data_IF_770870275318
#
_entry.id   IF_770870275318
#
_cell.length_a   1.000
_cell.length_b   1.000
_cell.length_c   1.000
_cell.angle_alpha   90.00
_cell.angle_beta   90.00
_cell.angle_gamma   90.00
#
_symmetry.space_group_name_H-M   'P 1'
#
loop_
_entity.id
_entity.type
_entity.pdbx_description
1 polymer ?
#
# COMPACT_ATOMS: atom_id res chain seq x y z
N UNK A 1 -7.40 25.43 -9.71
CA UNK A 1 -6.41 24.50 -9.85
C UNK A 1 -5.20 25.13 -10.52
N UNK A 2 -3.87 25.05 -9.59
CA UNK A 2 -2.40 25.63 -9.77
C UNK A 2 -1.65 25.07 -11.29
N UNK A 3 -0.93 25.91 -11.81
CA UNK A 3 -0.01 25.01 -12.40
C UNK A 3 0.90 24.60 -12.56
N UNK A 4 1.27 25.15 -11.46
CA UNK A 4 2.48 24.31 -11.04
C UNK A 4 2.64 22.80 -10.18
N UNK A 5 0.73 22.81 -9.79
CA UNK A 5 0.47 21.86 -8.97
C UNK A 5 0.22 20.56 -10.66
N UNK A 6 -0.48 20.82 -11.60
CA UNK A 6 -0.79 20.26 -12.58
C UNK A 6 0.55 19.64 -13.13
N UNK A 7 1.85 20.40 -13.38
CA UNK A 7 3.17 20.62 -13.84
C UNK A 7 3.71 19.51 -12.37
N UNK A 8 3.80 19.66 -11.53
CA UNK A 8 4.41 18.83 -10.77
C UNK A 8 3.65 17.17 -10.52
N UNK A 9 2.24 17.19 -10.73
CA UNK A 9 1.25 15.67 -10.89
C UNK A 9 2.17 14.96 -11.83
N UNK A 10 2.24 16.03 -13.31
CA UNK A 10 2.55 15.05 -14.52
C UNK A 10 4.17 14.78 -14.43
N UNK A 11 4.65 15.45 -14.11
CA UNK A 11 6.11 15.49 -13.34
C UNK A 11 6.17 14.04 -12.65
N UNK A 12 5.49 14.01 -11.90
CA UNK A 12 5.42 12.89 -10.37
C UNK A 12 5.23 11.80 -11.23
N UNK A 13 4.35 11.55 -12.13
CA UNK A 13 3.52 10.30 -13.07
C UNK A 13 5.04 9.55 -14.21
N UNK A 14 5.76 10.50 -14.76
CA UNK A 14 7.05 9.90 -15.48
C UNK A 14 7.90 9.95 -14.66
N UNK A 15 8.31 10.02 -13.31
CA UNK A 15 9.62 9.24 -12.66
C UNK A 15 9.05 8.51 -12.31
N UNK A 16 8.00 7.81 -11.20
CA UNK A 16 7.57 6.38 -10.63
C UNK A 16 7.71 5.00 -11.81
N UNK A 17 7.65 5.50 -13.24
CA UNK A 17 8.07 4.50 -14.08
C UNK A 17 9.52 4.04 -14.42
N UNK A 18 10.49 5.09 -14.06
CA UNK A 18 11.97 5.04 -13.80
C UNK A 18 12.88 4.49 -13.72
N UNK A 19 13.78 3.11 -14.18
CA UNK A 19 14.40 2.51 -13.37
C UNK A 19 15.89 2.65 -13.39
N UNK A 20 16.65 2.98 -12.47
CA UNK A 20 18.33 3.47 -12.76
C UNK A 20 19.30 2.53 -11.98
N UNK A 21 19.72 1.92 -13.00
CA UNK A 21 21.42 1.52 -12.76
C UNK A 21 22.49 1.45 -12.59
N UNK A 22 23.29 1.08 -11.89
CA UNK A 22 24.65 2.46 -11.39
C UNK A 22 25.32 1.91 -12.37
N UNK A 23 25.68 0.58 -12.74
CA UNK A 23 26.41 0.08 -14.60
C UNK A 23 25.98 -0.94 -14.95
N UNK A 24 26.01 -1.16 -16.57
CA UNK A 24 26.30 -0.36 -17.06
C UNK A 24 24.98 1.09 -17.14
N UNK A 25 25.56 2.04 -17.71
CA UNK A 25 24.44 3.27 -17.43
C UNK A 25 23.22 2.43 -18.89
N UNK A 26 21.84 2.21 -18.11
CA UNK A 26 20.80 2.25 -18.81
C UNK A 26 19.71 2.54 -18.01
N UNK A 27 18.66 4.07 -18.90
CA UNK A 27 17.38 3.81 -18.18
C UNK A 27 16.56 3.16 -18.71
N UNK A 28 16.00 1.93 -18.10
CA UNK A 28 14.99 0.97 -17.81
C UNK A 28 13.58 1.72 -17.61
N UNK A 29 12.65 1.46 -18.95
CA UNK A 29 11.57 1.78 -18.42
C UNK A 29 10.72 0.72 -18.39
N UNK A 30 9.89 0.09 -17.63
CA UNK A 30 9.49 -0.67 -17.66
C UNK A 30 10.30 -2.29 -17.92
N UNK A 31 11.56 -2.96 -17.08
CA UNK A 31 12.18 -3.58 -17.56
C UNK A 31 11.27 -4.99 -17.21
N UNK A 32 10.17 -5.29 -17.24
CA UNK A 32 9.33 -6.38 -16.84
C UNK A 32 9.75 -7.22 -15.76
N UNK A 33 11.23 -7.41 -15.29
CA UNK A 33 11.92 -8.65 -14.54
C UNK A 33 11.38 -8.11 -12.67
N UNK A 34 10.45 -8.65 -12.40
CA UNK A 34 10.31 -8.64 -10.94
C UNK A 34 11.08 -10.04 -9.88
N UNK A 35 11.57 -9.31 -8.55
CA UNK A 35 12.24 -10.28 -7.53
C UNK A 35 11.23 -11.35 -7.29
N UNK A 36 9.77 -10.97 -6.76
CA UNK A 36 8.82 -11.67 -6.63
C UNK A 36 8.91 -12.78 -7.77
N UNK A 37 8.64 -14.12 -7.47
CA UNK A 37 8.48 -15.78 -8.55
C UNK A 37 7.40 -15.66 -8.49
N UNK A 38 7.14 -16.34 -9.77
CA UNK A 38 5.70 -16.79 -9.66
C UNK A 38 5.29 -18.50 -8.70
N UNK A 39 6.29 -18.74 -7.86
CA UNK A 39 5.93 -19.84 -6.65
C UNK A 39 5.55 -18.43 -5.55
N UNK A 40 6.12 -17.62 -5.26
CA UNK A 40 5.74 -16.97 -4.07
C UNK A 40 4.50 -16.58 -4.41
N UNK A 41 4.05 -16.13 -6.04
CA UNK A 41 2.99 -15.16 -6.33
C UNK A 41 1.99 -16.12 -5.79
N UNK A 42 2.08 -17.65 -6.38
CA UNK A 42 1.04 -18.47 -6.57
C UNK A 42 0.75 -18.82 -4.41
N UNK A 43 1.82 -18.56 -3.59
CA UNK A 43 1.87 -19.47 -2.16
C UNK A 43 0.83 -17.79 -1.62
N UNK A 44 0.84 -16.75 -1.82
CA UNK A 44 0.23 -15.45 -1.60
C UNK A 44 -1.30 -16.32 -1.94
N UNK A 45 -1.61 -16.16 -3.49
CA UNK A 45 -2.71 -16.17 -3.79
C UNK A 45 -3.42 -17.70 -2.91
N UNK A 46 -3.33 -18.14 -2.42
CA UNK A 46 -3.64 -19.25 -2.08
C UNK A 46 -3.83 -19.30 -0.23
N UNK A 47 -2.77 -17.95 -0.21
CA UNK A 47 -2.98 -17.74 1.71
C UNK A 47 -3.64 -16.65 2.24
N UNK A 48 -3.89 -15.96 0.84
CA UNK A 48 -4.71 -14.29 1.34
C UNK A 48 -5.89 -14.56 2.32
N UNK A 49 -6.16 -13.58 2.77
CA UNK A 49 -7.44 -13.59 3.74
C UNK A 49 -8.03 -12.01 3.27
N UNK A 50 -9.40 -11.60 3.40
CA UNK A 50 -9.97 -10.50 3.10
C UNK A 50 -9.31 -9.85 4.35
N UNK A 51 -8.66 -8.45 4.01
CA UNK A 51 -8.38 -7.68 5.48
C UNK A 51 -6.95 -7.75 5.50
N UNK A 52 -6.09 -8.27 4.43
CA UNK A 52 -4.92 -8.97 4.74
C UNK A 52 -3.67 -7.38 4.10
N UNK A 53 -3.38 -6.70 4.83
CA UNK A 53 -2.73 -5.74 4.03
C UNK A 53 -1.39 -6.08 3.81
N UNK A 54 -1.31 -5.56 2.41
CA UNK A 54 0.27 -6.03 1.25
C UNK A 54 0.77 -4.70 1.44
N UNK A 55 2.46 -5.09 1.70
CA UNK A 55 3.65 -3.75 1.81
C UNK A 55 4.25 -4.42 0.84
N UNK A 56 4.50 -3.37 -0.32
CA UNK A 56 5.29 -3.97 -1.22
C UNK A 56 6.32 -2.68 -1.57
N UNK A 57 7.16 -2.84 -2.43
CA UNK A 57 8.40 -2.50 -2.89
C UNK A 57 9.32 -2.71 -3.85
N UNK A 58 10.00 -1.42 -4.56
CA UNK A 58 10.57 -1.96 -6.09
C UNK A 58 12.05 -1.39 -5.76
N UNK A 59 12.97 -2.27 -6.37
CA UNK A 59 14.80 -2.14 -6.35
C UNK A 59 14.65 -0.87 -7.58
N UNK A 60 15.19 -0.07 -7.32
CA UNK A 60 16.28 0.90 -8.45
C UNK A 60 14.94 2.01 -9.09
N UNK A 61 13.49 1.58 -8.70
CA UNK A 61 13.20 2.84 -9.21
C UNK A 61 12.91 4.38 -8.65
N UNK A 62 13.06 5.18 -9.16
CA UNK A 62 12.78 6.22 -8.67
C UNK A 62 11.89 6.71 -7.61
N UNK A 63 10.89 6.20 -7.39
CA UNK A 63 10.20 6.03 -5.99
C UNK A 63 10.40 5.91 -4.64
N UNK A 64 11.41 5.02 -4.45
CA UNK A 64 12.23 5.45 -3.44
C UNK A 64 13.17 6.38 -3.05
N UNK A 65 13.10 7.08 -3.87
CA UNK A 65 14.13 8.88 -3.70
C UNK A 65 12.87 9.83 -3.20
N UNK A 66 11.50 9.59 -3.02
CA UNK A 66 10.34 10.07 -2.86
C UNK A 66 10.05 9.45 -1.71
N UNK A 67 9.97 8.50 -1.11
CA UNK A 67 9.37 7.85 -0.28
C UNK A 67 10.13 7.48 0.90
N UNK A 68 10.84 7.71 1.89
CA UNK A 68 11.73 6.86 2.60
C UNK A 68 11.57 6.29 3.33
N UNK A 69 12.43 4.69 3.47
CA UNK A 69 11.66 3.31 3.84
C UNK A 69 12.26 2.29 3.04
N UNK A 70 12.39 1.43 3.08
CA UNK A 70 12.45 -0.22 2.43
C UNK A 70 11.42 -0.50 1.12
N UNK A 71 9.88 -0.61 1.78
CA UNK A 71 8.83 -1.00 1.68
C UNK A 71 7.98 0.57 1.01
N UNK A 72 7.74 0.93 -0.21
CA UNK A 72 7.25 2.03 -1.15
C UNK A 72 5.91 1.83 -1.13
N UNK A 73 5.01 1.22 -1.12
CA UNK A 73 3.74 1.03 -1.52
C UNK A 73 2.75 0.18 -0.34
N UNK A 74 1.61 0.31 -0.21
CA UNK A 74 0.74 -0.48 0.65
C UNK A 74 -0.88 -0.70 -0.24
N UNK A 75 -1.52 -2.04 0.04
CA UNK A 75 -2.59 -2.16 -0.43
C UNK A 75 -3.27 -2.85 0.71
N UNK A 76 -5.02 -3.06 0.61
CA UNK A 76 -5.60 -3.53 1.41
C UNK A 76 -6.40 -4.67 -0.02
N UNK A 77 -6.24 -6.27 0.94
CA UNK A 77 -6.93 -7.16 0.07
C UNK A 77 -8.09 -7.09 0.05
N UNK A 78 -9.37 -7.10 -0.67
CA UNK A 78 -10.42 -7.59 -0.06
C UNK A 78 -11.26 -8.33 -0.57
N UNK A 79 -10.39 -9.22 -1.26
CA UNK A 79 -11.12 -10.70 -1.73
C UNK A 79 -11.85 -10.91 -2.87
N UNK A 80 -12.72 -11.59 -2.66
CA UNK A 80 -14.27 -11.31 -4.33
C UNK A 80 -14.78 -10.17 -4.07
N UNK A 81 -14.56 -9.21 -5.23
CA UNK A 81 -15.77 -8.06 -5.12
C UNK A 81 -16.61 -8.58 -6.30
N UNK A 82 -17.85 -7.73 -6.15
CA UNK A 82 -18.88 -7.75 -7.28
C UNK A 82 -19.39 -6.14 -7.67
N UNK A 83 -19.35 -5.65 -8.62
CA UNK A 83 -20.59 -4.41 -8.56
C UNK A 83 -21.84 -4.52 -7.72
N UNK A 84 -22.31 -5.42 -8.10
CA UNK A 84 -23.14 -5.38 -7.16
C UNK A 84 -23.41 -5.12 -5.15
N UNK A 85 -22.15 -4.67 -4.89
CA UNK A 85 -21.63 -4.60 -3.77
C UNK A 85 -21.44 -2.68 -3.58
N UNK A 86 -21.74 -2.61 -4.54
CA UNK A 86 -22.02 -0.85 -4.64
C UNK A 86 -23.22 -0.68 -5.68
N UNK A 87 -23.93 0.70 -5.18
CA UNK A 87 -24.47 1.12 -6.59
C UNK A 87 -23.16 2.51 -6.75
N UNK A 88 -22.18 2.26 -7.75
CA UNK A 88 -21.17 3.10 -8.30
C UNK A 88 -21.91 3.99 -9.37
N UNK A 89 -21.91 5.08 -9.28
CA UNK A 89 -21.68 6.05 -10.45
C UNK A 89 -20.90 5.71 -11.21
N UNK A 90 -21.10 5.88 -12.74
CA UNK A 90 -20.52 5.46 -14.02
C UNK A 90 -18.91 6.35 -13.73
N UNK A 91 -18.55 7.23 -12.88
CA UNK A 91 -17.37 8.02 -13.09
C UNK A 91 -16.54 6.90 -12.00
N UNK A 92 -17.05 6.09 -11.12
CA UNK A 92 -16.26 5.16 -10.52
C UNK A 92 -16.17 3.84 -11.09
N UNK A 93 -16.79 3.28 -11.99
CA UNK A 93 -16.77 2.08 -12.23
C UNK A 93 -15.72 1.68 -12.83
N UNK A 94 -14.78 2.81 -13.49
CA UNK A 94 -13.56 2.67 -14.39
C UNK A 94 -12.26 2.70 -13.00
N UNK A 95 -12.59 2.79 -11.65
CA UNK A 95 -11.86 2.69 -10.78
C UNK A 95 -12.39 0.91 -9.82
N UNK A 96 -12.98 0.96 -10.19
CA UNK A 96 -13.77 -0.97 -10.14
C UNK A 96 -12.96 -1.60 -10.60
N UNK A 97 -12.72 -2.93 -9.74
CA UNK A 97 -12.06 -4.37 -10.28
C UNK A 97 -13.03 -5.46 -9.60
N UNK A 98 -14.01 -6.37 -10.76
CA UNK A 98 -14.82 -6.95 -10.42
C UNK A 98 -13.73 -8.14 -10.78
N UNK A 99 -13.57 -9.07 -9.35
CA UNK A 99 -12.76 -10.41 -9.80
C UNK A 99 -12.82 -10.84 -7.98
N UNK A 100 -12.20 -12.06 -8.32
CA UNK A 100 -12.32 -12.93 -7.29
C UNK A 100 -11.11 -12.52 -6.22
N UNK A 101 -10.15 -12.18 -6.63
CA UNK A 101 -8.82 -11.63 -5.69
C UNK A 101 -8.79 -9.74 -6.04
N UNK A 102 -9.56 -9.06 -5.43
CA UNK A 102 -9.51 -7.78 -5.82
C UNK A 102 -8.34 -7.08 -4.63
N UNK A 103 -7.01 -6.22 -4.57
CA UNK A 103 -6.96 -5.70 -4.06
C UNK A 103 -6.77 -3.70 -4.25
N UNK A 104 -7.45 -3.47 -3.27
CA UNK A 104 -7.33 -1.81 -3.30
C UNK A 104 -5.94 -0.86 -2.65
N UNK A 105 -6.21 -0.26 -3.80
CA UNK A 105 -4.78 0.83 -3.32
C UNK A 105 -5.27 2.45 -3.83
N UNK A 106 -3.99 3.32 -3.26
CA UNK A 106 -3.90 4.48 -3.98
C UNK A 106 -2.76 4.58 -4.51
N UNK A 107 -2.70 5.28 -5.62
CA UNK A 107 -1.54 5.60 -6.43
C UNK A 107 -1.76 7.22 -6.99
N UNK A 108 -1.19 8.07 -7.60
CA UNK A 108 -0.76 8.84 -8.65
C UNK A 108 -2.06 9.28 -9.05
N UNK A 109 -3.37 8.20 -9.90
CA UNK A 109 -4.22 8.44 -10.52
C UNK A 109 -5.44 8.39 -9.95
N UNK A 110 -5.32 8.22 -8.12
CA UNK A 110 -6.21 8.11 -7.33
C UNK A 110 -6.49 6.93 -6.66
N UNK A 111 -7.79 6.40 -5.90
CA UNK A 111 -7.73 5.59 -5.55
C UNK A 111 -8.32 4.06 -6.42
N UNK A 112 -7.65 2.94 -6.59
CA UNK A 112 -7.94 2.04 -7.32
C UNK A 112 -7.91 0.76 -6.94
N UNK A 113 -9.23 -0.20 -7.54
CA UNK A 113 -8.72 -1.36 -7.18
C UNK A 113 -7.61 -2.40 -8.16
N UNK A 114 -7.21 -3.17 -8.44
CA UNK A 114 -6.55 -4.04 -9.50
C UNK A 114 -6.84 -5.70 -8.88
N UNK A 115 -5.64 -6.45 -10.13
CA UNK A 115 -6.23 -8.02 -9.60
C UNK A 115 -4.70 -7.92 -8.63
N UNK A 116 -5.30 -9.01 -7.99
CA UNK A 116 -3.34 -9.65 -6.93
C UNK A 116 -2.37 -9.82 -8.09
N UNK A 117 -2.35 -10.90 -8.99
CA UNK A 117 -1.36 -11.00 -9.73
C UNK A 117 -0.43 -9.68 -10.64
N UNK A 118 -1.44 -8.23 -10.77
CA UNK A 118 -1.06 -7.25 -10.69
C UNK A 118 -0.19 -6.81 -10.09
N UNK A 119 -1.24 -6.50 -8.49
CA UNK A 119 -0.42 -6.15 -7.75
C UNK A 119 1.08 -6.65 -6.82
N UNK A 120 0.69 -8.05 -7.22
CA UNK A 120 2.53 -8.57 -6.81
C UNK A 120 3.27 -8.65 -7.85
N UNK A 121 3.47 -7.84 -8.93
CA UNK A 121 4.54 -7.40 -9.70
C UNK A 121 5.01 -6.33 -9.67
N UNK A 122 5.99 -7.13 -8.06
CA UNK A 122 7.21 -5.88 -7.33
C UNK A 122 7.64 -6.85 -6.41
N UNK A 123 9.17 -5.91 -6.48
CA UNK A 123 10.59 -6.67 -6.32
C UNK A 123 10.38 -7.25 -4.72
N UNK A 124 9.50 -6.74 -3.48
CA UNK A 124 9.52 -7.23 -2.30
C UNK A 124 8.57 -7.02 -2.29
N UNK A 125 7.93 -8.09 -1.58
CA UNK A 125 6.47 -7.89 -0.43
C UNK A 125 6.14 -8.93 0.72
N UNK A 126 5.61 -7.73 1.26
CA UNK A 126 5.40 -9.06 2.96
C UNK A 126 3.76 -8.74 3.19
N UNK A 127 3.21 -9.90 3.40
CA UNK A 127 1.51 -9.36 4.09
C UNK A 127 1.21 -10.01 5.08
N UNK A 128 0.56 -8.69 5.48
CA UNK A 128 0.08 -8.75 7.06
C UNK A 128 -1.41 -9.01 7.53
N UNK A 129 -1.56 -9.48 8.70
CA UNK A 129 -2.95 -10.24 9.06
C UNK A 129 -2.83 -9.31 10.43
N UNK A 130 -4.33 -9.14 10.20
CA UNK A 130 -4.79 -8.92 11.94
C UNK A 130 -5.35 -9.84 12.77
N UNK A 131 -5.20 -9.89 13.74
CA UNK A 131 -5.46 -11.41 14.85
C UNK A 131 -6.05 -10.96 15.94
N UNK A 132 -6.17 -12.33 16.81
CA UNK A 132 -7.26 -12.51 17.72
C UNK A 132 -5.93 -12.04 19.12
N UNK A 133 -4.73 -12.28 18.90
CA UNK A 133 -3.76 -12.13 19.72
C UNK A 133 -3.67 -10.63 19.99
N UNK A 134 -3.97 -9.64 18.74
CA UNK A 134 -3.82 -8.32 19.51
C UNK A 134 -4.61 -7.69 19.46
N UNK A 135 -5.92 -8.45 19.35
CA UNK A 135 -7.69 -8.18 18.87
C UNK A 135 -8.41 -9.02 20.00
N UNK A 136 -9.22 -8.74 21.09
CA UNK A 136 -9.17 -9.64 21.73
C UNK A 136 -10.60 -9.99 21.89
N UNK A 137 -11.68 -8.79 20.71
CA UNK A 137 -12.96 -9.71 20.21
C UNK A 137 -12.49 -9.62 19.18
N UNK A 138 -11.70 -10.12 18.59
CA UNK A 138 -12.00 -9.94 17.04
C UNK A 138 -12.68 -11.39 16.17
N UNK A 139 -13.57 -10.39 15.47
CA UNK A 139 -14.74 -11.14 14.50
C UNK A 139 -14.37 -10.76 13.53
N UNK A 140 -13.37 -11.16 12.42
CA UNK A 140 -12.77 -10.73 11.30
C UNK A 140 -14.04 -10.65 10.12
N UNK A 141 -14.96 -10.97 10.09
CA UNK A 141 -16.42 -11.39 8.98
C UNK A 141 -16.73 -9.61 9.65
N UNK A 142 -17.20 -9.80 11.07
CA UNK A 142 -17.93 -8.44 11.43
C UNK A 142 -16.97 -7.07 11.15
N UNK A 143 -15.54 -7.30 10.94
CA UNK A 143 -15.05 -6.18 11.33
C UNK A 143 -14.55 -5.93 9.81
N UNK A 144 -14.39 -6.70 9.11
CA UNK A 144 -13.87 -6.49 7.45
C UNK A 144 -15.18 -5.90 6.65
N UNK A 145 -16.15 -6.49 7.41
CA UNK A 145 -17.50 -5.01 6.71
C UNK A 145 -17.49 -3.89 6.78
N UNK A 146 -17.06 -3.33 7.79
CA UNK A 146 -16.63 -1.71 7.86
C UNK A 146 -15.69 -1.57 7.59
N UNK A 147 -14.54 -2.17 7.50
CA UNK A 147 -13.21 -2.30 6.67
C UNK A 147 -13.48 -1.98 5.19
N UNK A 148 -14.47 -3.10 4.55
CA UNK A 148 -14.68 -3.03 2.96
C UNK A 148 -15.89 -1.96 2.79
N UNK A 149 -16.54 -1.45 3.29
CA UNK A 149 -17.52 -0.13 3.25
C UNK A 149 -16.86 0.92 3.57
N UNK A 150 -15.49 0.77 4.32
CA UNK A 150 -14.54 2.32 3.72
C UNK A 150 -13.66 2.36 2.63
N UNK A 151 -13.44 0.90 2.05
CA UNK A 151 -12.32 0.80 1.31
C UNK A 151 -13.24 1.26 -0.50
N UNK A 152 -14.62 0.83 -0.32
CA UNK A 152 -15.42 1.38 -1.25
C UNK A 152 -15.82 3.11 -1.31
N UNK A 153 -16.27 3.41 -0.08
CA UNK A 153 -16.50 4.79 0.77
C UNK A 153 -15.27 5.74 -0.17
N UNK A 154 -14.02 5.13 -0.35
CA UNK A 154 -12.98 5.63 -0.54
C UNK A 154 -12.30 5.88 -1.99
N UNK A 155 -12.88 5.08 -2.95
CA UNK A 155 -12.47 4.66 -4.45
C UNK A 155 -12.95 5.92 -5.33
N UNK A 156 -12.33 6.00 -5.90
CA UNK A 156 -11.88 6.81 -6.92
C UNK A 156 -11.74 8.70 -6.10
N UNK A 157 -11.46 8.30 -4.64
CA UNK A 157 -10.76 9.40 -4.27
C UNK A 157 -9.53 10.10 -5.05
N UNK A 158 -9.02 10.82 -5.15
CA UNK A 158 -7.77 11.74 -5.72
C UNK A 158 -6.37 11.11 -4.86
N UNK A 159 -5.49 11.37 -5.05
CA UNK A 159 -4.08 11.23 -4.76
C UNK A 159 -3.56 12.16 -3.76
N UNK A 160 -2.77 11.82 -2.88
CA UNK A 160 -2.66 13.31 -1.69
C UNK A 160 -0.97 12.86 -2.38
N UNK A 161 -0.44 13.90 -3.02
CA UNK A 161 0.95 14.11 -3.59
C UNK A 161 1.73 15.29 -2.13
N UNK A 162 0.99 15.82 -1.52
CA UNK A 162 1.39 16.13 -0.22
C UNK A 162 1.85 15.59 1.09
N UNK A 163 1.43 14.17 1.07
CA UNK A 163 1.40 13.78 2.29
C UNK A 163 0.58 14.31 3.84
N UNK A 164 -0.19 15.05 3.06
CA UNK A 164 -0.98 15.54 4.36
C UNK A 164 -2.12 15.06 4.80
N UNK A 165 -2.63 14.70 5.96
CA UNK A 165 -3.93 13.91 6.69
C UNK A 165 -4.44 14.39 7.06
N UNK A 166 -4.77 16.30 6.59
CA UNK A 166 -5.57 16.86 6.72
C UNK A 166 -6.48 17.44 5.72
N UNK A 167 -5.33 16.85 4.52
CA UNK A 167 -7.34 16.87 2.62
C UNK A 167 -7.53 15.71 2.80
N UNK A 168 -9.01 15.59 3.02
CA UNK A 168 -9.77 14.54 3.26
C UNK A 168 -10.10 14.11 1.63
N UNK A 169 -9.65 14.99 0.47
CA UNK A 169 -10.22 15.35 -0.77
C UNK A 169 -8.80 13.95 -1.65
N UNK A 170 -7.42 13.79 -0.76
CA UNK A 170 -6.65 13.17 -1.63
C UNK A 170 -6.04 12.14 -0.49
N UNK A 171 -5.73 11.16 -1.05
CA UNK A 171 -5.28 9.87 0.04
C UNK A 171 -3.65 9.51 -0.89
N UNK A 172 -2.59 8.96 0.10
CA UNK A 172 -1.56 8.27 -0.21
C UNK A 172 -2.15 6.59 0.09
N UNK A 173 -1.52 6.01 0.10
CA UNK A 173 -1.54 4.63 -0.05
C UNK A 173 -1.36 3.78 1.27
N UNK A 174 -0.49 4.46 1.95
CA UNK A 174 -0.45 4.31 3.33
C UNK A 174 -2.03 4.96 4.43
N UNK A 175 -2.47 6.45 4.10
CA UNK A 175 -3.54 6.88 4.94
C UNK A 175 -5.05 5.99 4.33
N UNK A 176 -5.11 5.45 3.03
CA UNK A 176 -6.37 4.54 2.93
C UNK A 176 -6.28 3.51 3.25
N UNK A 177 -5.11 2.76 3.86
CA UNK A 177 -5.42 1.38 4.52
C UNK A 177 -5.32 1.56 5.91
N UNK A 178 -4.88 3.12 6.61
CA UNK A 178 -5.16 3.86 8.20
C UNK A 178 -6.75 3.86 8.03
N UNK A 179 -7.00 4.53 7.07
CA UNK A 179 -8.20 4.80 7.29
C UNK A 179 -9.08 4.08 7.42
N UNK A 180 -8.92 3.02 6.13
CA UNK A 180 -10.31 1.76 6.14
C UNK A 180 -9.95 1.00 7.37
N UNK A 181 -8.66 0.98 8.57
CA UNK A 181 -8.66 0.16 9.16
C UNK A 181 -8.56 0.98 10.58
N UNK A 182 -9.00 2.20 10.67
CA UNK A 182 -8.74 2.99 11.70
C UNK A 182 -8.84 2.35 13.21
N UNK A 183 -9.87 2.25 13.19
CA UNK A 183 -10.55 1.95 14.52
C UNK A 183 -9.19 0.37 15.29
N UNK A 184 -8.61 0.15 14.82
CA UNK A 184 -7.52 -1.20 14.79
C UNK A 184 -6.42 -0.69 14.84
N UNK A 185 -5.96 0.39 14.49
CA UNK A 185 -4.50 0.55 13.87
C UNK A 185 -3.77 0.51 15.11
N UNK A 186 -4.41 1.34 16.53
CA UNK A 186 -3.85 2.12 17.38
C UNK A 186 -3.33 0.54 17.96
N UNK A 187 -4.01 -0.40 18.26
CA UNK A 187 -3.63 -1.90 18.71
C UNK A 187 -2.60 -2.33 18.48
N UNK A 188 -1.94 -2.24 16.54
CA UNK A 188 -1.21 -2.31 15.92
C UNK A 188 0.29 -1.28 16.18
N UNK A 189 -0.12 -0.77 17.02
CA UNK A 189 1.23 0.49 16.88
C UNK A 189 1.46 0.86 16.17
N UNK A 190 0.49 1.13 14.83
CA UNK A 190 0.59 1.59 13.38
C UNK A 190 0.68 3.54 13.96
N UNK A 191 1.61 4.03 14.37
CA UNK A 191 1.27 5.45 14.39
C UNK A 191 2.06 6.13 13.21
N UNK A 192 1.16 7.49 12.68
CA UNK A 192 1.73 8.53 12.15
C UNK A 192 2.68 9.49 12.97
N UNK A 193 3.71 9.32 11.92
CA UNK A 193 5.12 9.84 12.84
C UNK A 193 5.47 11.10 12.17
N UNK A 194 6.31 11.98 12.45
CA UNK A 194 6.83 13.35 12.49
C UNK A 194 8.30 13.17 11.48
N UNK A 195 8.11 13.16 10.57
CA UNK A 195 9.18 13.38 9.89
C UNK A 195 9.34 14.23 8.38
N UNK A 196 10.85 14.26 8.29
CA UNK A 196 11.11 15.27 7.31
C UNK A 196 11.31 15.19 5.61
N UNK A 197 10.10 15.76 5.35
CA UNK A 197 10.06 15.35 3.77
C UNK A 197 10.56 16.45 2.74
N UNK A 198 11.47 16.44 1.83
CA UNK A 198 11.51 18.01 0.74
C UNK A 198 11.90 19.18 1.58
N UNK A 199 12.76 19.12 3.32
CA UNK A 199 13.53 19.98 4.16
C UNK A 199 12.22 20.21 4.70
N UNK A 200 11.09 19.85 4.68
CA UNK A 200 10.05 20.28 5.58
C UNK A 200 9.25 19.10 6.08
N UNK A 201 9.05 19.12 7.61
CA UNK A 201 8.50 18.58 8.79
C UNK A 201 6.94 18.19 8.63
N UNK A 202 6.70 17.00 8.25
CA UNK A 202 5.03 16.59 8.20
C UNK A 202 4.53 15.10 8.69
N UNK A 203 3.50 14.88 9.14
CA UNK A 203 3.16 14.06 9.52
C UNK A 203 3.07 13.27 8.75
N UNK A 204 3.61 11.76 8.76
CA UNK A 204 3.97 10.90 7.16
C UNK A 204 3.71 9.44 7.76
N UNK A 205 2.71 8.82 7.31
CA UNK A 205 3.04 7.44 7.81
C UNK A 205 3.55 6.33 6.73
N UNK A 206 4.77 5.83 6.69
CA UNK A 206 5.53 5.28 5.46
C UNK A 206 5.13 3.84 5.69
N UNK A 207 4.77 2.80 4.49
CA UNK A 207 4.71 1.41 4.16
C UNK A 207 5.43 0.93 5.25
N UNK A 208 6.57 1.09 5.75
CA UNK A 208 7.45 0.31 6.69
C UNK A 208 6.79 0.66 8.21
N UNK A 209 6.32 0.95 8.45
CA UNK A 209 5.29 1.35 9.74
C UNK A 209 4.13 0.56 9.97
N UNK A 210 3.77 -0.35 9.02
CA UNK A 210 2.61 -1.31 9.32
C UNK A 210 3.59 -2.13 9.73
N UNK A 211 4.41 -2.72 9.28
CA UNK A 211 5.43 -3.80 9.92
C UNK A 211 5.53 -3.55 11.55
N UNK A 212 4.76 -4.37 12.50
CA UNK A 212 4.81 -4.42 14.13
C UNK A 212 4.70 -5.77 14.12
N UNK A 213 5.21 -5.72 15.50
CA UNK A 213 5.28 -7.32 16.29
C UNK A 213 3.60 -7.93 16.47
N UNK A 214 3.08 -6.94 16.25
CA UNK A 214 1.30 -7.28 16.74
C UNK A 214 0.88 -7.71 15.63
N UNK A 215 1.27 -7.74 14.14
CA UNK A 215 0.43 -8.36 13.10
C UNK A 215 0.81 -9.65 12.89
N UNK A 216 0.36 -10.50 12.17
CA UNK A 216 0.88 -11.71 11.84
C UNK A 216 1.92 -11.86 10.53
N UNK A 217 2.31 -12.17 10.25
CA UNK A 217 3.11 -12.19 9.11
C UNK A 217 3.48 -13.30 8.32
N UNK A 218 2.11 -13.11 7.35
CA UNK A 218 1.53 -14.20 6.76
C UNK A 218 2.63 -14.64 5.86
N UNK A 219 3.41 -14.12 5.33
CA UNK A 219 4.18 -13.75 3.95
C UNK A 219 5.26 -12.84 3.69
N UNK A 220 6.81 -13.07 3.73
CA UNK A 220 7.13 -12.33 3.32
C UNK A 220 8.53 -12.91 2.21
N UNK A 221 8.64 -12.40 0.90
CA UNK A 221 9.42 -12.62 -0.40
C UNK A 221 10.75 -12.51 -0.03
N UNK A 222 11.41 -13.75 -0.84
CA UNK A 222 12.67 -13.77 -0.19
C UNK A 222 13.49 -12.89 -0.99
N UNK A 223 13.13 -12.41 -1.76
CA UNK A 223 14.09 -11.07 -1.91
C UNK A 223 14.13 -10.05 -0.53
N UNK A 224 13.53 -10.04 0.68
CA UNK A 224 13.68 -9.27 1.74
C UNK A 224 14.28 -10.19 2.49
N UNK A 225 15.52 -9.30 2.77
CA UNK A 225 16.55 -10.10 3.61
C UNK A 225 16.02 -10.17 5.15
N UNK A 226 16.33 -11.03 6.31
CA UNK A 226 15.74 -11.25 7.22
C UNK A 226 15.88 -9.83 8.81
N UNK A 227 17.65 -9.63 7.99
CA UNK A 227 18.21 -8.34 8.68
C UNK A 227 17.25 -6.81 8.45
N UNK A 228 16.52 -6.91 7.08
CA UNK A 228 15.70 -5.70 7.17
C UNK A 228 14.49 -5.82 7.55
N UNK A 229 13.83 -6.61 7.94
CA UNK A 229 12.52 -7.29 8.63
C UNK A 229 12.79 -6.96 10.27
N UNK A 230 14.00 -7.24 10.40
CA UNK A 230 14.46 -6.96 12.14
C UNK A 230 14.68 -5.17 12.44
N UNK A 231 15.21 -5.33 11.37
CA UNK A 231 15.60 -3.60 11.54
C UNK A 231 14.69 -2.68 11.38
N UNK A 232 13.22 -3.09 10.93
CA UNK A 232 11.99 -2.44 10.55
C UNK A 232 11.51 -2.61 12.30
N UNK A 233 11.11 -4.02 12.47
CA UNK A 233 10.50 -4.05 13.55
C UNK A 233 11.04 -3.66 14.60
N UNK A 234 12.55 -3.45 14.96
CA UNK A 234 12.86 -2.35 15.82
C UNK A 234 12.56 -1.07 16.09
N UNK A 235 12.74 -0.78 14.98
CA UNK A 235 12.85 0.86 14.70
C UNK A 235 10.96 1.15 15.01
N UNK A 236 10.04 0.19 14.92
CA UNK A 236 8.37 0.66 15.11
C UNK A 236 8.62 0.06 16.72
N UNK A 237 9.09 -0.71 17.25
CA UNK A 237 8.66 -1.33 18.80
C UNK A 237 9.48 -0.43 19.64
N UNK A 238 10.47 0.38 19.34
CA UNK A 238 10.96 1.05 20.08
C UNK A 238 10.62 2.84 20.37
N UNK A 239 9.11 2.90 19.74
CA UNK A 239 8.53 3.97 19.43
C UNK A 239 7.24 3.97 20.43
#
# INVERSE_FOLDING_TARGET
MNLVTYLRNGFLKFFGDIKIFKFPFFLLYDPGSYKVKGSEVRFVIDSLQKGDILVRGYSNYLDGVFIPGFFSHTGLYLGQTRETDLMLPDVIKEKFYEGKQAVIHAMAEGVFMEDILTFCKCDYLVVLRRNAKTEPNFDLDKSFDVVYNKALKNLGKGYDFQFDFSDIGNLSCTELVYVCNEQHMAEYLVKIKERRVLFKKRQVLLPDDFITENFDIVFTSKSVKPSIMEKILRENNNQ
#
